data_IF_368560870386
#
_entry.id   IF_368560870386
#
_cell.length_a   1.000
_cell.length_b   1.000
_cell.length_c   1.000
_cell.angle_alpha   90.00
_cell.angle_beta   90.00
_cell.angle_gamma   90.00
#
_symmetry.space_group_name_H-M   'P 1'
#
loop_
_entity.id
_entity.type
_entity.pdbx_description
1 polymer ?
#
# COMPACT_ATOMS: atom_id res chain seq x y z
N UNK A 1 -11.14 3.14 -0.88
CA UNK A 1 -11.08 2.84 0.36
C UNK A 1 -12.40 2.53 0.86
N UNK A 2 -13.21 1.96 1.61
CA UNK A 2 -14.16 1.94 2.44
C UNK A 2 -14.06 1.89 4.12
N UNK A 3 -14.50 2.33 4.93
CA UNK A 3 -14.64 2.50 6.19
C UNK A 3 -15.78 2.21 7.20
N UNK A 4 -15.45 1.44 8.13
CA UNK A 4 -16.97 1.28 8.97
C UNK A 4 -16.42 1.49 10.36
N UNK A 5 -17.03 2.85 10.78
CA UNK A 5 -16.78 2.98 11.96
C UNK A 5 -17.88 2.61 13.06
N UNK A 6 -17.39 1.69 14.38
CA UNK A 6 -18.29 1.34 15.41
C UNK A 6 -18.28 2.43 16.64
N UNK A 7 -19.17 3.14 17.22
CA UNK A 7 -18.82 4.43 17.63
C UNK A 7 -18.62 4.08 19.47
N UNK A 8 -19.43 2.83 19.67
CA UNK A 8 -20.20 2.78 21.20
C UNK A 8 -18.58 1.82 21.26
N UNK A 9 -18.19 1.62 20.25
CA UNK A 9 -16.49 0.70 21.00
C UNK A 9 -15.10 1.43 20.72
N UNK A 10 -15.60 2.50 19.94
CA UNK A 10 -14.11 3.46 19.45
C UNK A 10 -13.06 2.75 18.52
N UNK A 11 -14.20 1.95 17.62
CA UNK A 11 -12.90 0.93 16.88
C UNK A 11 -13.54 1.75 15.38
N UNK A 12 -13.06 1.56 14.62
CA UNK A 12 -12.40 2.05 12.99
C UNK A 12 -11.91 0.58 12.18
N UNK A 13 -12.50 0.18 11.29
CA UNK A 13 -12.40 -0.96 10.36
C UNK A 13 -12.49 -0.28 8.95
N UNK A 14 -11.07 -0.37 8.52
CA UNK A 14 -11.29 0.20 6.79
C UNK A 14 -10.57 -1.32 5.72
N UNK A 15 -10.93 -1.15 4.67
CA UNK A 15 -11.04 -1.79 3.63
C UNK A 15 -10.49 -1.39 2.67
N UNK A 16 -8.94 -1.76 1.92
CA UNK A 16 -8.18 -0.87 0.89
C UNK A 16 -7.84 -1.98 -0.02
N UNK A 17 -7.82 -1.26 -1.34
CA UNK A 17 -7.20 -2.03 -2.17
C UNK A 17 -6.09 -1.55 -3.14
N UNK A 18 -4.88 -1.78 -3.45
CA UNK A 18 -4.20 -0.99 -4.32
C UNK A 18 -3.92 -1.58 -5.55
N UNK A 19 -3.56 -1.20 -6.77
CA UNK A 19 -3.52 -1.93 -8.25
C UNK A 19 -4.59 -2.52 -8.93
N UNK A 20 -5.44 -1.62 -8.55
CA UNK A 20 -6.81 -2.50 -8.64
C UNK A 20 -7.14 -3.78 -10.12
N UNK A 21 -6.37 -3.12 -11.10
CA UNK A 21 -6.28 -3.31 -12.80
C UNK A 21 -5.10 -4.42 -12.79
N UNK A 22 -4.30 -4.93 -12.01
CA UNK A 22 -3.01 -5.74 -11.85
C UNK A 22 -2.16 -5.07 -12.75
N UNK A 23 -1.98 -3.56 -13.04
CA UNK A 23 -0.76 -3.09 -13.96
C UNK A 23 0.42 -3.23 -13.33
N UNK A 24 1.52 -4.16 -14.88
CA UNK A 24 2.83 -4.05 -13.81
C UNK A 24 3.88 -2.28 -13.97
N UNK A 25 4.19 -1.81 -12.86
CA UNK A 25 4.80 -0.60 -13.53
C UNK A 25 6.37 -0.51 -12.12
N UNK A 26 7.23 0.42 -12.30
CA UNK A 26 7.94 0.83 -11.43
C UNK A 26 7.92 1.17 -10.34
N UNK A 27 8.11 1.07 -8.62
CA UNK A 27 7.89 1.74 -7.88
C UNK A 27 9.09 3.14 -7.60
N UNK A 28 10.44 2.53 -7.98
CA UNK A 28 11.19 3.69 -7.97
C UNK A 28 12.60 2.62 -9.00
N UNK A 29 13.39 4.22 -9.64
CA UNK A 29 14.82 3.81 -10.05
C UNK A 29 15.92 4.42 -8.90
N UNK A 30 16.68 3.64 -8.95
CA UNK A 30 18.14 3.90 -8.29
C UNK A 30 18.58 3.92 -9.42
N UNK A 31 19.50 4.83 -9.59
CA UNK A 31 20.87 5.60 -10.73
C UNK A 31 22.12 5.71 -9.81
N UNK A 32 22.57 4.73 -9.57
CA UNK A 32 23.94 4.87 -8.48
C UNK A 32 24.90 4.68 -9.29
N UNK A 33 25.17 5.09 -10.72
CA UNK A 33 26.31 5.73 -11.44
C UNK A 33 27.74 5.36 -10.54
N UNK A 34 27.79 6.64 -9.48
CA UNK A 34 29.47 6.17 -9.06
C UNK A 34 29.73 4.81 -7.72
N UNK A 35 28.49 4.35 -8.06
CA UNK A 35 28.94 3.00 -7.44
C UNK A 35 28.62 1.33 -8.33
N UNK A 36 28.45 2.03 -9.77
CA UNK A 36 28.33 1.07 -10.64
C UNK A 36 26.70 0.36 -10.49
N UNK A 37 26.23 0.86 -9.39
CA UNK A 37 24.70 -0.17 -9.81
C UNK A 37 23.65 0.98 -10.55
N UNK A 38 23.12 -0.03 -10.90
CA UNK A 38 21.47 0.59 -11.75
C UNK A 38 20.68 -0.49 -11.71
N UNK A 39 19.41 -0.19 -10.72
CA UNK A 39 18.63 -0.83 -10.47
C UNK A 39 16.82 0.11 -10.35
N UNK A 40 16.39 -1.31 -10.95
CA UNK A 40 14.55 -1.00 -10.67
C UNK A 40 13.81 -1.82 -9.97
N UNK A 41 13.11 -0.73 -9.03
CA UNK A 41 12.44 -2.04 -7.72
C UNK A 41 10.82 -1.86 -8.89
N UNK A 42 10.43 -3.28 -9.03
CA UNK A 42 9.21 -3.51 -9.35
C UNK A 42 7.85 -2.91 -8.15
N UNK A 43 7.06 -2.25 -8.64
CA UNK A 43 5.41 -2.04 -7.98
C UNK A 43 4.95 -3.18 -7.49
N UNK A 44 4.43 -3.01 -6.67
CA UNK A 44 3.36 -4.12 -5.85
C UNK A 44 2.22 -4.32 -6.69
N UNK A 45 2.23 -5.97 -6.47
CA UNK A 45 1.10 -6.15 -7.64
C UNK A 45 -0.53 -6.13 -6.73
N UNK A 46 -1.63 -6.04 -7.65
CA UNK A 46 -2.72 -5.67 -6.97
C UNK A 46 -2.92 -6.63 -5.33
N UNK A 47 -3.03 -5.70 -4.12
CA UNK A 47 -2.84 -5.94 -3.27
C UNK A 47 -4.24 -5.32 -2.49
N UNK A 48 -4.67 -6.25 -1.39
CA UNK A 48 -5.75 -6.32 -0.74
C UNK A 48 -5.70 -5.68 0.74
N UNK A 49 -6.50 -5.26 1.64
CA UNK A 49 -5.97 -5.18 3.09
C UNK A 49 -7.15 -4.36 3.81
N UNK A 50 -7.37 -5.05 5.37
CA UNK A 50 -8.04 -4.63 5.87
C UNK A 50 -6.82 -3.49 7.68
N UNK A 51 -7.38 -2.67 7.64
CA UNK A 51 -6.90 -1.75 9.05
C UNK A 51 -7.72 -2.04 9.94
N UNK A 52 -7.50 -2.12 10.88
CA UNK A 52 -8.32 -1.60 12.17
C UNK A 52 -7.31 -1.04 13.62
N UNK A 53 -8.39 0.24 14.10
CA UNK A 53 -7.91 1.37 14.64
C UNK A 53 -8.54 0.96 16.11
N UNK A 54 -8.63 1.30 17.01
CA UNK A 54 -8.76 1.57 18.43
C UNK A 54 -8.49 2.98 19.18
N UNK A 55 -9.08 3.23 19.12
CA UNK A 55 -9.09 4.62 20.14
C UNK A 55 -9.24 4.15 21.71
N UNK A 56 -8.66 5.09 22.64
CA UNK A 56 -8.95 4.60 24.06
C UNK A 56 -8.97 6.20 24.47
#
# INVERSE_FOLDING_TARGET
MGTLRLDDFGVDVSLWARNLADKDYLQYVNDLSAAFYFGARPGDPRTYGVTVRKSF
#
